data_IF_771518527777
#
_entry.id   IF_771518527777
#
_cell.length_a   1.000
_cell.length_b   1.000
_cell.length_c   1.000
_cell.angle_alpha   90.00
_cell.angle_beta   90.00
_cell.angle_gamma   90.00
#
_symmetry.space_group_name_H-M   'P 1'
#
loop_
_entity.id
_entity.type
_entity.pdbx_description
1 polymer ?
#
# COMPACT_ATOMS: atom_id res chain seq x y z
N UNK A 1 9.77 -35.99 -9.89
CA UNK A 1 10.66 -34.77 -9.56
C UNK A 1 9.76 -33.37 -9.71
N UNK A 2 9.38 -32.65 -8.73
CA UNK A 2 8.45 -31.54 -8.10
C UNK A 2 9.18 -30.35 -9.53
N UNK A 3 8.47 -29.97 -10.52
CA UNK A 3 9.22 -29.24 -11.04
C UNK A 3 8.88 -27.39 -10.58
N UNK A 4 10.62 -26.95 -11.49
CA UNK A 4 10.85 -25.87 -10.83
C UNK A 4 10.03 -24.71 -10.40
N UNK A 5 8.92 -24.12 -11.57
CA UNK A 5 8.06 -23.36 -11.31
C UNK A 5 7.22 -22.79 -9.95
N UNK A 6 7.09 -23.91 -9.30
CA UNK A 6 6.96 -24.06 -7.82
C UNK A 6 7.45 -23.37 -6.63
N UNK A 7 8.94 -23.61 -7.27
CA UNK A 7 9.78 -22.73 -6.24
C UNK A 7 9.90 -21.52 -6.67
N UNK A 8 10.23 -20.92 -7.75
CA UNK A 8 10.18 -19.65 -8.34
C UNK A 8 9.02 -18.53 -7.25
N UNK A 9 7.92 -19.46 -7.71
CA UNK A 9 6.41 -18.71 -7.04
C UNK A 9 6.96 -18.57 -5.42
N UNK A 10 6.76 -19.69 -4.94
CA UNK A 10 7.23 -20.01 -3.48
C UNK A 10 8.38 -18.94 -2.97
N UNK A 11 9.50 -18.87 -3.49
CA UNK A 11 10.54 -17.92 -3.54
C UNK A 11 9.69 -16.11 -3.48
N UNK A 12 9.00 -15.95 -4.64
CA UNK A 12 8.30 -14.60 -4.78
C UNK A 12 7.24 -13.96 -3.55
N UNK A 13 6.65 -15.06 -3.30
CA UNK A 13 5.90 -14.94 -2.15
C UNK A 13 6.40 -14.74 -0.82
N UNK A 14 7.47 -15.43 -0.68
CA UNK A 14 8.03 -15.36 0.44
C UNK A 14 8.75 -13.66 0.97
N UNK A 15 9.07 -13.91 -0.03
CA UNK A 15 10.30 -12.18 -0.49
C UNK A 15 8.98 -10.57 -0.29
N UNK A 16 7.44 -10.72 -1.03
CA UNK A 16 6.46 -10.10 -0.50
C UNK A 16 6.16 -10.20 0.71
N UNK A 17 6.26 -11.41 0.96
CA UNK A 17 5.46 -11.30 2.99
C UNK A 17 6.49 -10.34 3.59
N UNK A 18 7.91 -11.33 3.58
CA UNK A 18 9.28 -10.54 4.39
C UNK A 18 9.00 -8.38 3.70
N UNK A 19 8.62 -8.22 2.90
CA UNK A 19 8.78 -6.77 2.20
C UNK A 19 7.50 -6.25 3.21
N UNK A 20 6.26 -7.20 3.26
CA UNK A 20 5.17 -6.22 3.87
C UNK A 20 5.15 -6.61 4.82
N UNK A 21 6.40 -7.71 6.25
CA UNK A 21 6.32 -7.41 7.38
C UNK A 21 7.33 -6.41 7.64
N UNK A 22 8.32 -5.97 6.50
CA UNK A 22 8.87 -4.54 7.14
C UNK A 22 7.98 -3.28 7.08
N UNK A 23 7.08 -3.40 5.72
CA UNK A 23 6.06 -2.21 5.55
C UNK A 23 5.43 -1.80 6.45
N UNK A 24 4.77 -3.06 7.49
CA UNK A 24 4.45 -2.66 9.28
C UNK A 24 5.23 -2.04 10.26
N UNK A 25 6.33 -2.97 10.38
CA UNK A 25 7.37 -1.93 10.75
C UNK A 25 7.53 -1.05 11.11
N UNK A 26 7.93 -0.27 9.89
CA UNK A 26 8.02 1.22 9.43
C UNK A 26 6.72 1.66 9.66
N UNK A 27 5.79 1.38 9.58
CA UNK A 27 4.61 2.08 9.92
C UNK A 27 3.86 2.91 8.82
N UNK A 28 4.63 2.34 7.55
CA UNK A 28 4.08 3.36 6.67
C UNK A 28 2.55 2.83 5.25
N UNK A 29 1.91 2.15 6.78
CA UNK A 29 -0.02 1.71 6.58
C UNK A 29 -0.24 1.45 4.91
N UNK A 30 0.64 0.80 4.33
CA UNK A 30 0.52 0.02 2.98
C UNK A 30 -0.59 -1.56 3.10
N UNK A 31 -1.26 -1.02 2.23
CA UNK A 31 -2.45 -2.56 1.90
C UNK A 31 -1.62 -3.69 1.34
N UNK A 32 -1.33 -4.65 1.51
CA UNK A 32 -0.66 -5.68 0.42
C UNK A 32 -0.94 -5.26 -1.22
N UNK A 33 -2.19 -4.98 -1.66
CA UNK A 33 -2.73 -4.54 -2.73
C UNK A 33 -1.69 -3.56 -3.36
N UNK A 34 -2.05 -2.18 -2.41
CA UNK A 34 -0.69 -1.44 -2.91
C UNK A 34 0.20 -1.70 -2.78
N UNK A 35 1.09 -2.30 -1.91
CA UNK A 35 2.65 -2.77 -1.67
C UNK A 35 2.86 -3.56 -3.19
N UNK A 36 2.01 -4.49 -3.54
CA UNK A 36 2.47 -4.76 -4.93
C UNK A 36 2.43 -4.01 -5.95
N UNK A 37 1.40 -3.26 -6.15
CA UNK A 37 1.41 -1.96 -6.86
C UNK A 37 2.70 -1.34 -7.19
N UNK A 38 3.45 -0.54 -5.71
CA UNK A 38 4.33 -0.43 -5.39
C UNK A 38 5.73 -0.97 -5.87
N UNK A 39 5.43 -2.59 -6.22
CA UNK A 39 6.56 -3.08 -6.21
C UNK A 39 6.79 -2.87 -7.52
N UNK A 40 5.72 -3.19 -8.50
CA UNK A 40 5.28 -3.50 -9.91
C UNK A 40 6.00 -1.77 -10.58
N UNK A 41 5.47 -1.04 -9.83
CA UNK A 41 6.05 0.16 -10.48
C UNK A 41 7.81 0.39 -10.57
N UNK A 42 8.48 -0.03 -9.14
CA UNK A 42 9.39 0.25 -9.12
C UNK A 42 10.38 -0.78 -10.33
N UNK A 43 9.77 -1.76 -10.26
CA UNK A 43 10.17 -3.16 -11.54
C UNK A 43 10.58 -2.13 -13.01
N UNK A 44 8.91 -1.36 -12.79
CA UNK A 44 9.20 -0.83 -14.28
C UNK A 44 10.08 0.61 -14.42
N UNK A 45 11.21 0.81 -13.65
CA UNK A 45 12.09 1.74 -12.95
C UNK A 45 11.57 3.32 -12.77
N UNK A 46 10.23 3.32 -12.08
CA UNK A 46 9.74 4.10 -11.63
C UNK A 46 10.89 4.41 -10.16
N UNK A 47 11.03 6.13 -10.04
CA UNK A 47 11.62 6.50 -9.03
C UNK A 47 10.79 5.88 -7.20
N UNK A 48 11.40 5.43 -6.83
CA UNK A 48 11.08 4.88 -5.04
C UNK A 48 10.39 6.33 -4.48
N UNK A 49 11.15 7.33 -4.35
CA UNK A 49 11.20 8.10 -3.74
C UNK A 49 10.13 9.58 -4.03
N UNK A 50 9.88 9.81 -5.54
CA UNK A 50 9.13 10.02 -5.74
C UNK A 50 7.67 9.61 -5.90
N UNK A 51 7.59 8.15 -5.95
CA UNK A 51 6.00 7.44 -5.57
C UNK A 51 6.09 7.60 -4.12
N UNK A 52 6.71 7.36 -3.51
CA UNK A 52 6.63 7.57 -1.79
C UNK A 52 5.92 9.04 -1.75
N UNK A 53 6.33 10.16 -2.09
CA UNK A 53 5.66 11.08 -2.39
C UNK A 53 3.97 11.20 -2.57
N UNK A 54 3.66 10.62 -3.76
CA UNK A 54 2.57 10.59 -4.52
C UNK A 54 1.55 9.96 -3.54
N UNK A 55 2.02 8.84 -3.09
CA UNK A 55 1.73 7.55 -2.35
C UNK A 55 1.03 8.33 -0.86
N UNK A 56 1.77 9.34 -0.33
CA UNK A 56 1.57 9.89 0.85
C UNK A 56 0.97 11.01 0.55
N UNK A 57 0.54 11.97 -0.42
CA UNK A 57 -0.18 13.12 -0.52
C UNK A 57 -1.66 11.85 -0.93
N UNK A 58 -1.73 11.22 -1.46
CA UNK A 58 -3.11 10.43 -1.99
C UNK A 58 -3.88 10.01 -1.01
N UNK A 59 -2.75 9.31 -0.03
CA UNK A 59 -3.21 8.41 1.35
C UNK A 59 -3.64 9.93 2.42
N UNK A 60 -3.33 11.04 2.44
CA UNK A 60 -3.66 12.41 2.77
C UNK A 60 -4.93 12.73 2.62
N UNK A 61 -5.34 13.11 1.11
CA UNK A 61 -5.95 13.27 0.67
C UNK A 61 -7.09 12.57 0.74
N UNK A 62 -7.28 11.34 0.64
CA UNK A 62 -8.47 10.36 0.59
C UNK A 62 -9.09 10.14 2.35
N UNK A 63 -7.80 10.71 3.11
CA UNK A 63 -7.97 10.69 5.00
C UNK A 63 -8.86 11.98 5.38
N UNK A 64 -8.53 13.19 4.36
CA UNK A 64 -8.95 14.34 4.32
C UNK A 64 -10.53 14.64 3.96
N UNK A 65 -10.67 13.66 2.88
CA UNK A 65 -12.00 13.26 2.17
C UNK A 65 -13.36 12.74 3.37
N UNK A 66 -13.11 11.76 3.92
CA UNK A 66 -13.40 10.98 4.85
C UNK A 66 -13.32 11.57 6.15
N UNK A 67 -12.90 12.73 6.55
CA UNK A 67 -12.93 13.57 7.83
C UNK A 67 -13.84 14.09 7.57
N UNK A 68 -13.70 15.02 6.31
CA UNK A 68 -14.98 15.90 6.26
C UNK A 68 -16.07 15.60 5.91
N UNK A 69 -16.57 14.25 5.01
CA UNK A 69 -17.32 13.42 5.34
C UNK A 69 -18.08 13.22 6.68
N UNK A 70 -17.39 12.47 7.23
CA UNK A 70 -17.87 12.56 8.59
C UNK A 70 -18.47 13.70 9.72
N UNK A 71 -17.73 14.90 9.63
CA UNK A 71 -18.30 15.94 10.25
C UNK A 71 -19.61 16.60 9.37
N UNK A 72 -19.54 16.08 8.56
CA UNK A 72 -21.12 16.74 7.68
C UNK A 72 -22.22 15.73 7.94
N UNK A 73 -22.19 14.54 8.93
CA UNK A 73 -23.17 13.72 9.70
C UNK A 73 -23.31 13.99 10.68
N UNK A 74 -22.39 14.83 11.51
CA UNK A 74 -22.37 15.59 12.87
C UNK A 74 -23.74 16.60 12.74
N UNK A 75 -23.80 17.20 11.67
CA UNK A 75 -24.46 18.71 12.21
C UNK A 75 -26.14 18.51 11.86
N UNK A 76 -26.65 17.10 11.13
CA UNK A 76 -28.02 16.28 10.45
C UNK A 76 -28.31 16.13 12.09
N UNK A 77 -27.94 15.47 13.51
CA UNK A 77 -28.10 15.01 14.50
C UNK A 77 -28.44 15.66 15.71
N UNK A 78 -28.22 17.14 15.01
CA UNK A 78 -28.51 18.39 16.39
C UNK A 78 -29.44 19.13 15.92
N UNK A 79 -30.60 19.07 14.61
CA UNK A 79 -31.35 19.89 14.26
C UNK A 79 -32.71 19.61 14.47
#
# INVERSE_FOLDING_TARGET
MPEPVNHQVNAARKTFQTLYQISKLLNTNLDPTTLSICIRLCENGVNPHALATVVKELQREVKAMNDAQLESSKTNATK
#
